data_IF_616643415164
#
_entry.id   IF_616643415164
#
_cell.length_a   1.000
_cell.length_b   1.000
_cell.length_c   1.000
_cell.angle_alpha   90.00
_cell.angle_beta   90.00
_cell.angle_gamma   90.00
#
_symmetry.space_group_name_H-M   'P 1'
#
loop_
_entity.id
_entity.type
_entity.pdbx_description
1 polymer ?
#
# COMPACT_ATOMS: atom_id res chain seq x y z
N UNK A 1 22.56 12.89 60.10
CA UNK A 1 23.77 12.88 59.76
C UNK A 1 24.61 13.27 58.40
N UNK A 2 25.14 15.05 58.75
CA UNK A 2 25.97 15.80 57.50
C UNK A 2 25.67 15.15 56.24
N UNK A 3 26.23 16.20 54.98
CA UNK A 3 25.70 17.91 55.30
C UNK A 3 26.04 17.77 53.55
N UNK A 4 25.37 18.92 53.67
CA UNK A 4 25.19 20.16 52.28
C UNK A 4 26.77 20.45 52.51
N UNK A 5 26.37 21.08 50.68
CA UNK A 5 27.41 22.44 50.18
C UNK A 5 27.06 22.70 48.88
N UNK A 6 26.24 23.66 49.01
CA UNK A 6 25.85 24.71 47.88
C UNK A 6 27.52 25.08 47.61
N UNK A 7 27.39 25.52 45.80
CA UNK A 7 28.18 26.90 45.81
C UNK A 7 27.83 27.30 44.27
N UNK A 8 27.37 28.55 44.01
CA UNK A 8 27.27 29.19 42.86
C UNK A 8 28.39 30.10 42.88
N UNK A 9 28.13 31.36 41.82
CA UNK A 9 28.49 31.67 40.72
C UNK A 9 29.27 32.33 39.86
N UNK A 10 30.22 32.48 38.93
CA UNK A 10 30.87 33.11 38.03
C UNK A 10 30.40 34.13 36.97
N UNK A 11 29.93 34.94 36.87
CA UNK A 11 29.99 35.81 35.76
C UNK A 11 30.99 36.37 35.51
N UNK A 12 31.90 36.89 34.17
CA UNK A 12 32.67 38.18 33.25
C UNK A 12 31.78 38.57 32.57
N UNK A 13 31.93 39.40 32.70
CA UNK A 13 31.74 40.68 31.72
C UNK A 13 32.09 40.45 29.90
N UNK A 14 31.60 40.88 29.08
CA UNK A 14 31.78 41.99 27.93
C UNK A 14 33.12 42.34 27.27
N UNK A 15 33.51 42.39 26.26
CA UNK A 15 34.14 43.63 25.64
C UNK A 15 33.75 43.91 24.17
N UNK A 16 33.59 44.65 24.00
CA UNK A 16 33.32 45.59 22.86
C UNK A 16 34.61 45.87 21.85
N UNK A 17 34.60 45.52 21.07
CA UNK A 17 35.57 46.57 20.43
C UNK A 17 35.28 46.56 18.45
N UNK A 18 34.77 47.70 18.64
CA UNK A 18 34.05 48.17 16.92
C UNK A 18 35.55 48.76 15.75
N UNK A 19 35.70 48.23 14.78
CA UNK A 19 36.98 49.13 14.11
C UNK A 19 36.30 49.22 12.74
N UNK A 20 36.17 50.64 12.77
CA UNK A 20 35.34 51.12 11.19
C UNK A 20 37.11 52.14 10.62
N UNK A 21 37.31 51.85 9.29
CA UNK A 21 38.23 52.70 8.65
C UNK A 21 38.00 51.99 7.25
N UNK A 22 37.14 52.49 6.23
CA UNK A 22 37.68 53.21 5.25
C UNK A 22 38.04 52.68 3.48
N UNK A 23 36.89 53.40 2.69
CA UNK A 23 37.42 52.91 1.18
C UNK A 23 38.71 54.02 0.99
N UNK A 24 39.27 52.89 -0.36
CA UNK A 24 40.12 53.93 -1.82
C UNK A 24 39.86 52.73 -2.44
N UNK A 25 39.19 53.58 -3.49
CA UNK A 25 39.26 53.15 -5.25
C UNK A 25 40.49 53.56 -5.58
N UNK A 26 41.00 52.55 -6.42
CA UNK A 26 42.22 52.89 -7.29
C UNK A 26 41.81 52.00 -9.12
N UNK A 27 41.14 53.12 -9.91
CA UNK A 27 41.43 52.79 -11.13
C UNK A 27 42.80 52.62 -11.90
N UNK A 28 42.61 51.42 -12.07
CA UNK A 28 43.59 50.70 -13.35
C UNK A 28 43.61 49.77 -14.31
N UNK A 29 43.70 50.80 -15.61
CA UNK A 29 42.97 50.16 -16.82
C UNK A 29 43.87 49.34 -17.11
N UNK A 30 43.86 47.88 -17.71
CA UNK A 30 44.84 47.42 -18.28
C UNK A 30 44.26 46.07 -19.06
N UNK A 31 44.48 46.27 -20.65
CA UNK A 31 44.91 45.52 -22.02
C UNK A 31 44.51 43.76 -21.57
N UNK A 32 44.04 43.52 -22.30
CA UNK A 32 43.24 42.14 -23.67
C UNK A 32 45.00 41.40 -22.99
N UNK A 33 44.62 39.94 -22.90
CA UNK A 33 44.68 38.56 -23.77
C UNK A 33 43.68 38.01 -23.53
N UNK A 34 43.23 37.60 -24.57
CA UNK A 34 42.08 36.96 -24.78
C UNK A 34 42.31 34.72 -24.34
N UNK A 35 41.41 34.51 -23.58
CA UNK A 35 41.56 33.06 -23.31
C UNK A 35 40.20 32.45 -23.77
N UNK A 36 39.75 31.93 -24.75
CA UNK A 36 39.10 31.62 -25.00
C UNK A 36 38.49 30.20 -23.74
N UNK A 37 38.39 30.78 -23.11
CA UNK A 37 37.49 29.70 -22.20
C UNK A 37 35.85 29.26 -22.63
N UNK A 38 35.41 28.45 -23.39
CA UNK A 38 34.40 28.06 -23.69
C UNK A 38 33.79 27.86 -22.45
N UNK A 39 31.98 28.17 -22.71
CA UNK A 39 30.92 27.99 -21.59
C UNK A 39 31.44 26.45 -21.20
N UNK A 40 31.94 26.73 -19.77
CA UNK A 40 31.77 25.26 -19.60
C UNK A 40 29.86 25.16 -18.83
N UNK A 41 29.37 24.61 -19.49
CA UNK A 41 28.25 24.23 -19.58
C UNK A 41 28.34 23.12 -18.73
N UNK A 42 27.74 23.76 -17.43
CA UNK A 42 27.16 23.01 -15.95
C UNK A 42 26.39 22.13 -16.75
N UNK A 43 26.89 20.43 -16.01
CA UNK A 43 26.11 19.50 -16.04
C UNK A 43 25.10 19.27 -15.04
N UNK A 44 24.65 20.45 -14.36
CA UNK A 44 23.36 20.14 -13.84
C UNK A 44 22.26 20.56 -14.47
N UNK A 45 21.91 19.40 -15.76
CA UNK A 45 20.95 19.21 -16.02
C UNK A 45 19.58 19.41 -15.13
N UNK A 46 17.92 19.93 -15.78
CA UNK A 46 17.03 20.34 -15.01
C UNK A 46 16.81 18.73 -13.97
N UNK A 47 17.48 19.14 -12.30
CA UNK A 47 17.21 17.88 -11.60
C UNK A 47 15.99 18.52 -10.80
N UNK A 48 14.83 18.33 -11.46
CA UNK A 48 13.38 18.11 -10.77
C UNK A 48 12.54 17.81 -11.62
N UNK A 49 11.39 17.70 -11.47
CA UNK A 49 10.13 17.52 -12.46
C UNK A 49 9.15 18.49 -11.55
N UNK A 50 8.58 19.66 -11.31
CA UNK A 50 8.36 20.65 -10.63
C UNK A 50 6.86 20.45 -11.15
N UNK A 51 6.44 19.99 -12.95
CA UNK A 51 4.93 20.08 -12.86
C UNK A 51 4.52 18.86 -12.49
N UNK A 52 5.38 17.75 -12.30
CA UNK A 52 5.04 16.70 -11.58
C UNK A 52 4.58 16.36 -10.28
N UNK A 53 5.65 17.09 -10.05
CA UNK A 53 5.77 17.17 -8.12
C UNK A 53 4.25 17.68 -7.96
N UNK A 54 4.05 19.15 -8.61
CA UNK A 54 2.49 19.41 -8.20
C UNK A 54 1.43 18.88 -8.30
N UNK A 55 1.05 18.32 -9.07
CA UNK A 55 0.48 17.26 -9.51
C UNK A 55 0.45 16.10 -8.58
N UNK A 56 2.12 15.44 -8.09
CA UNK A 56 1.55 14.46 -7.18
C UNK A 56 1.35 14.99 -5.92
N UNK A 57 1.50 16.15 -5.66
CA UNK A 57 1.34 16.64 -4.17
C UNK A 57 -0.02 17.43 -4.01
N UNK A 58 -0.75 17.55 -5.32
CA UNK A 58 -2.38 17.53 -5.24
C UNK A 58 -3.12 16.66 -5.54
N UNK A 59 -2.31 15.29 -5.57
CA UNK A 59 -3.14 13.99 -5.71
C UNK A 59 -2.95 13.14 -4.10
N UNK A 60 -1.57 13.60 -3.71
CA UNK A 60 -1.87 12.77 -2.07
C UNK A 60 -2.58 13.67 -1.34
N UNK A 61 -2.47 15.01 -1.51
CA UNK A 61 -3.56 15.72 -0.52
C UNK A 61 -4.83 15.34 -0.53
N UNK A 62 -5.31 15.07 -1.38
CA UNK A 62 -6.78 14.50 -2.18
C UNK A 62 -6.64 12.73 -1.29
N UNK A 63 -6.16 12.61 -1.43
CA UNK A 63 -6.01 10.85 -0.69
C UNK A 63 -5.86 10.54 0.67
N UNK A 64 -5.23 12.26 1.10
CA UNK A 64 -5.24 12.32 2.24
C UNK A 64 -6.78 12.32 3.15
N UNK A 65 -7.47 12.82 2.45
CA UNK A 65 -8.76 13.29 3.04
C UNK A 65 -9.13 11.67 4.23
N UNK A 66 -9.72 12.37 5.22
CA UNK A 66 -10.54 11.51 5.80
C UNK A 66 -11.82 10.61 6.26
N UNK A 67 -12.50 12.50 5.79
CA UNK A 67 -14.14 11.91 6.16
C UNK A 67 -14.44 11.75 4.26
N UNK A 68 -14.37 10.64 4.22
CA UNK A 68 -14.67 10.18 2.50
C UNK A 68 -16.21 9.37 3.39
N UNK A 69 -17.42 9.86 2.95
CA UNK A 69 -18.94 9.71 3.21
C UNK A 69 -19.14 8.20 2.05
N UNK A 70 -19.97 7.30 2.67
CA UNK A 70 -20.33 6.16 2.00
C UNK A 70 -20.52 6.84 0.50
N UNK A 71 -20.07 6.27 -0.94
CA UNK A 71 -20.44 6.54 -2.12
C UNK A 71 -21.02 5.20 -3.01
N UNK A 72 -21.22 4.52 -2.08
CA UNK A 72 -21.78 2.97 -2.64
C UNK A 72 -23.16 2.67 -2.71
N UNK A 73 -23.83 1.05 -3.28
CA UNK A 73 -24.85 1.14 -3.12
C UNK A 73 -25.37 1.64 -2.50
N UNK A 74 -26.90 2.22 -2.33
CA UNK A 74 -28.08 2.57 -1.61
C UNK A 74 -28.90 1.98 -1.70
N UNK A 75 -29.04 1.37 -2.80
CA UNK A 75 -29.91 -0.21 -2.89
C UNK A 75 -29.69 -1.40 -3.71
N UNK A 76 -30.72 -2.76 -2.97
CA UNK A 76 -29.97 -3.89 -3.60
C UNK A 76 -31.06 -4.58 -2.90
N UNK A 77 -30.97 -5.85 -3.25
CA UNK A 77 -32.13 -7.35 -2.81
C UNK A 77 -31.86 -7.02 -1.36
N UNK A 78 -32.79 -7.42 -0.57
CA UNK A 78 -33.41 -8.17 0.91
C UNK A 78 -32.30 -9.22 0.63
N UNK A 79 -31.86 -9.23 2.10
CA UNK A 79 -31.00 -11.03 2.39
C UNK A 79 -31.60 -12.08 2.07
N UNK A 80 -30.95 -12.98 1.22
CA UNK A 80 -31.47 -14.44 1.34
C UNK A 80 -30.79 -15.34 1.90
N UNK A 81 -32.19 -16.14 2.79
CA UNK A 81 -31.50 -16.40 3.88
C UNK A 81 -30.62 -18.12 3.69
N UNK A 82 -30.18 -18.71 4.58
CA UNK A 82 -29.37 -20.01 4.94
C UNK A 82 -28.25 -20.40 3.54
N UNK A 83 -27.58 -19.20 3.34
CA UNK A 83 -26.26 -19.65 2.47
C UNK A 83 -25.73 -19.37 3.20
N UNK A 84 -24.16 -20.51 2.68
CA UNK A 84 -22.75 -21.03 2.97
C UNK A 84 -21.93 -20.50 2.15
N UNK A 85 -20.90 -19.68 2.43
CA UNK A 85 -19.98 -19.18 1.41
C UNK A 85 -18.15 -20.03 1.87
N UNK A 86 -17.90 -20.34 0.98
CA UNK A 86 -16.64 -20.64 1.15
C UNK A 86 -15.27 -20.05 0.81
N UNK A 87 -14.38 -19.14 1.86
CA UNK A 87 -13.36 -18.43 1.21
C UNK A 87 -12.28 -19.08 1.03
N UNK A 88 -11.79 -19.04 -0.19
CA UNK A 88 -10.41 -19.40 -0.15
C UNK A 88 -9.31 -18.68 -0.53
N UNK A 89 -8.40 -18.61 0.87
CA UNK A 89 -7.68 -17.56 0.78
C UNK A 89 -5.91 -18.35 -0.01
N UNK A 90 -5.49 -17.33 -0.61
CA UNK A 90 -3.68 -17.74 -0.78
C UNK A 90 -3.40 -17.78 -0.08
N UNK A 91 -3.00 -17.49 1.16
CA UNK A 91 -2.28 -17.53 3.01
C UNK A 91 -2.98 -17.11 3.34
N UNK A 92 -3.28 -17.25 4.88
CA UNK A 92 -4.25 -16.86 6.09
C UNK A 92 -2.98 -15.54 6.37
N UNK A 93 -1.26 -16.34 6.23
CA UNK A 93 -0.13 -15.13 7.13
C UNK A 93 -0.20 -14.00 5.90
N UNK A 94 -1.19 -13.61 5.21
CA UNK A 94 -0.77 -12.60 4.54
C UNK A 94 -2.35 -11.82 5.32
N UNK A 95 -1.75 -10.70 5.73
CA UNK A 95 -2.76 -9.67 6.78
C UNK A 95 -3.88 -9.41 5.97
N UNK A 96 -4.02 -8.91 4.73
CA UNK A 96 -4.79 -8.14 3.62
C UNK A 96 -5.87 -9.08 3.58
N UNK A 97 -5.14 -10.40 3.06
CA UNK A 97 -6.33 -11.61 2.93
C UNK A 97 -7.06 -12.34 3.95
N UNK A 98 -6.55 -12.20 5.40
CA UNK A 98 -7.16 -12.12 6.68
C UNK A 98 -7.96 -11.33 6.53
N UNK A 99 -8.10 -10.16 6.49
CA UNK A 99 -8.66 -8.80 6.87
C UNK A 99 -9.69 -8.97 6.14
N UNK A 100 -9.95 -9.38 4.78
CA UNK A 100 -10.98 -8.90 3.83
C UNK A 100 -11.64 -10.75 4.50
N UNK A 101 -11.42 -12.05 4.31
CA UNK A 101 -11.81 -13.30 5.21
C UNK A 101 -12.94 -12.60 6.24
N UNK A 102 -12.02 -11.73 7.52
CA UNK A 102 -12.80 -11.39 8.81
C UNK A 102 -13.86 -10.43 8.08
N UNK A 103 -13.74 -9.33 7.18
CA UNK A 103 -14.62 -8.44 6.98
C UNK A 103 -16.05 -9.25 5.93
N UNK A 104 -15.88 -10.88 6.09
CA UNK A 104 -16.88 -11.67 5.07
C UNK A 104 -17.06 -12.15 5.87
N UNK A 105 -16.72 -12.55 7.49
CA UNK A 105 -17.38 -13.20 8.37
C UNK A 105 -18.31 -12.32 8.91
N UNK A 106 -18.06 -10.87 9.20
CA UNK A 106 -18.35 -9.76 9.79
C UNK A 106 -19.81 -9.98 9.09
N UNK A 107 -19.79 -9.74 7.80
CA UNK A 107 -21.12 -9.44 7.19
C UNK A 107 -22.38 -10.64 6.97
N UNK A 108 -21.55 -11.74 6.88
CA UNK A 108 -22.33 -12.90 6.98
C UNK A 108 -22.66 -13.18 7.97
N UNK A 109 -22.70 -13.14 9.48
CA UNK A 109 -23.19 -13.30 10.17
C UNK A 109 -24.09 -11.96 10.27
N UNK A 110 -24.41 -10.87 9.89
CA UNK A 110 -25.57 -9.91 10.27
C UNK A 110 -26.85 -10.02 9.49
N UNK A 111 -26.55 -11.59 7.64
CA UNK A 111 -27.37 -12.17 7.49
C UNK A 111 -27.57 -13.00 7.48
N UNK A 112 -27.09 -13.76 8.10
CA UNK A 112 -26.98 -15.44 8.66
C UNK A 112 -27.15 -15.94 8.36
N UNK A 113 -25.83 -16.04 7.07
CA UNK A 113 -25.38 -17.31 6.19
C UNK A 113 -23.62 -17.77 7.02
N UNK A 114 -23.08 -18.71 6.83
CA UNK A 114 -22.27 -19.75 7.38
C UNK A 114 -21.00 -19.39 6.17
N UNK A 115 -19.34 -19.26 7.26
CA UNK A 115 -18.40 -19.03 6.05
C UNK A 115 -17.49 -19.77 6.92
N UNK A 116 -17.16 -20.85 6.16
CA UNK A 116 -15.57 -21.36 6.32
C UNK A 116 -14.81 -20.64 5.50
N UNK A 117 -13.51 -20.85 5.74
CA UNK A 117 -12.26 -20.69 5.09
C UNK A 117 -11.32 -21.64 4.93
N UNK A 118 -10.79 -21.44 3.92
CA UNK A 118 -9.77 -22.68 3.32
C UNK A 118 -8.49 -22.06 3.02
N UNK A 119 -7.48 -22.23 4.08
CA UNK A 119 -6.13 -21.61 3.67
C UNK A 119 -5.41 -22.78 2.80
N UNK A 120 -4.59 -21.81 1.70
CA UNK A 120 -4.65 -22.21 0.43
C UNK A 120 -2.78 -22.59 0.80
N UNK A 121 -1.94 -21.80 1.83
CA UNK A 121 -0.52 -21.82 2.26
C UNK A 121 0.22 -21.07 1.59
N UNK A 122 -0.12 -20.39 0.52
CA UNK A 122 1.09 -19.52 0.14
C UNK A 122 1.07 -20.81 -1.33
N UNK A 123 0.95 -21.69 -1.45
CA UNK A 123 1.59 -22.30 -2.62
C UNK A 123 0.37 -23.02 -3.34
N UNK A 124 0.90 -23.17 -4.69
CA UNK A 124 0.26 -23.26 -6.29
C UNK A 124 -0.33 -24.83 -5.47
N UNK A 125 0.28 -25.55 -5.41
CA UNK A 125 -0.28 -27.54 -4.86
C UNK A 125 -1.49 -27.05 -3.68
N UNK A 126 -1.02 -26.29 -2.36
CA UNK A 126 -1.90 -25.85 -1.55
C UNK A 126 -3.39 -25.17 -1.95
N UNK A 127 -3.08 -24.09 -3.03
CA UNK A 127 -4.56 -23.48 -3.53
C UNK A 127 -4.99 -24.25 -4.28
N UNK A 128 -4.65 -25.21 -5.12
CA UNK A 128 -5.57 -26.19 -5.80
C UNK A 128 -5.99 -26.70 -5.29
N UNK A 129 -5.45 -27.60 -3.80
CA UNK A 129 -6.19 -28.85 -3.25
C UNK A 129 -7.38 -27.98 -2.06
N UNK A 130 -7.35 -26.78 -1.75
CA UNK A 130 -7.71 -25.76 -1.01
C UNK A 130 -9.41 -25.38 -2.04
N UNK A 131 -9.19 -25.49 -3.65
CA UNK A 131 -10.29 -24.59 -4.43
C UNK A 131 -10.52 -26.25 -4.68
N UNK A 132 -10.33 -27.48 -4.66
CA UNK A 132 -10.78 -28.53 -4.75
C UNK A 132 -11.76 -29.13 -4.22
N UNK A 133 -11.40 -28.68 -2.45
CA UNK A 133 -12.20 -28.67 -1.46
C UNK A 133 -13.46 -28.31 -1.09
N UNK A 134 -13.12 -26.46 -1.59
CA UNK A 134 -14.30 -25.64 -1.71
C UNK A 134 -15.66 -25.83 -2.35
N UNK A 135 -14.70 -26.53 -3.75
CA UNK A 135 -15.62 -27.35 -4.91
C UNK A 135 -16.67 -28.00 -4.40
N UNK A 136 -16.38 -29.50 -3.86
CA UNK A 136 -16.31 -30.50 -3.06
C UNK A 136 -17.85 -30.31 -2.02
N UNK A 137 -17.19 -29.32 -1.22
CA UNK A 137 -18.58 -29.10 -0.05
C UNK A 137 -19.89 -28.67 -1.36
N UNK A 138 -19.82 -28.48 -1.96
CA UNK A 138 -21.09 -27.28 -3.08
C UNK A 138 -21.33 -26.33 -2.50
N UNK A 139 -20.69 -25.44 -1.54
CA UNK A 139 -21.31 -23.84 -1.06
C UNK A 139 -22.50 -23.09 -2.11
N UNK A 140 -23.00 -22.00 -1.60
CA UNK A 140 -23.51 -21.68 -2.25
C UNK A 140 -23.09 -20.88 -2.88
N UNK A 141 -21.25 -20.10 -2.50
CA UNK A 141 -20.51 -19.30 -3.21
C UNK A 141 -19.20 -19.29 -3.12
N UNK A 142 -18.28 -19.61 -3.54
CA UNK A 142 -17.07 -19.15 -3.47
C UNK A 142 -16.22 -17.59 -3.64
N UNK A 143 -15.09 -17.65 -2.68
CA UNK A 143 -14.44 -16.66 -2.71
C UNK A 143 -13.34 -17.22 -3.04
N UNK A 144 -12.58 -16.46 -4.21
CA UNK A 144 -11.13 -16.49 -4.98
C UNK A 144 -10.46 -15.18 -3.86
N UNK A 145 -9.61 -15.63 -2.66
CA UNK A 145 -9.16 -14.93 -1.99
C UNK A 145 -7.41 -14.12 -2.13
N UNK A 146 -7.24 -13.43 -3.22
CA UNK A 146 -5.71 -13.18 -3.00
C UNK A 146 -5.07 -13.98 -4.24
N UNK A 147 -5.28 -14.67 -5.30
CA UNK A 147 -4.54 -15.38 -6.12
C UNK A 147 -5.36 -15.54 -6.85
N UNK A 148 -4.39 -16.00 -8.38
CA UNK A 148 -4.81 -15.87 -9.97
C UNK A 148 -5.53 -17.26 -10.00
N UNK A 149 -6.64 -16.68 -10.32
CA UNK A 149 -7.98 -17.93 -11.01
C UNK A 149 -7.53 -19.20 -11.63
N UNK A 150 -6.37 -18.35 -12.81
CA UNK A 150 -5.87 -19.04 -13.99
C UNK A 150 -5.15 -20.42 -13.52
N UNK A 151 -4.35 -20.32 -12.07
CA UNK A 151 -3.89 -21.30 -11.32
C UNK A 151 -4.56 -22.51 -10.95
N UNK A 152 -6.15 -22.19 -10.44
CA UNK A 152 -7.15 -23.08 -10.50
C UNK A 152 -8.11 -23.24 -11.43
N UNK A 153 -8.10 -23.03 -12.40
CA UNK A 153 -8.60 -23.36 -13.62
C UNK A 153 -9.64 -24.63 -13.79
N UNK A 154 -9.36 -25.55 -13.59
CA UNK A 154 -10.04 -26.94 -13.59
C UNK A 154 -11.18 -26.82 -12.27
N UNK A 155 -10.63 -26.12 -11.22
CA UNK A 155 -11.92 -26.19 -10.09
C UNK A 155 -12.42 -24.84 -10.57
N UNK A 156 -12.31 -23.74 -11.18
CA UNK A 156 -12.85 -22.77 -11.18
C UNK A 156 -14.07 -23.43 -12.62
N UNK A 157 -14.03 -24.03 -13.37
CA UNK A 157 -14.84 -24.77 -14.53
C UNK A 157 -15.78 -25.30 -14.12
N UNK A 158 -14.95 -25.88 -12.55
CA UNK A 158 -16.29 -27.26 -11.82
C UNK A 158 -17.58 -26.47 -10.88
N UNK A 159 -16.80 -25.37 -10.78
CA UNK A 159 -17.46 -24.43 -9.79
C UNK A 159 -18.57 -23.92 -10.77
N UNK A 160 -18.56 -23.20 -12.05
CA UNK A 160 -19.05 -22.81 -12.72
C UNK A 160 -19.95 -24.28 -13.26
N UNK A 161 -19.73 -25.25 -13.78
CA UNK A 161 -20.69 -26.37 -14.10
C UNK A 161 -21.26 -26.39 -13.06
N UNK A 162 -21.08 -26.47 -11.56
CA UNK A 162 -21.88 -26.69 -11.15
C UNK A 162 -22.87 -24.88 -10.77
N UNK A 163 -22.80 -24.27 -11.35
CA UNK A 163 -23.95 -23.17 -10.60
C UNK A 163 -23.10 -22.44 -9.44
N UNK A 164 -22.02 -22.93 -9.03
CA UNK A 164 -21.79 -21.87 -7.88
C UNK A 164 -20.70 -20.43 -8.37
N UNK A 165 -21.67 -19.56 -8.05
CA UNK A 165 -20.72 -18.13 -8.45
C UNK A 165 -19.54 -18.08 -7.83
N UNK A 166 -18.72 -17.21 -8.52
CA UNK A 166 -17.58 -17.22 -7.88
C UNK A 166 -17.31 -15.57 -7.91
N UNK A 167 -16.57 -14.85 -6.46
CA UNK A 167 -16.13 -13.77 -6.41
C UNK A 167 -15.20 -13.37 -6.18
N UNK A 168 -13.71 -12.86 -6.85
CA UNK A 168 -12.69 -12.51 -6.97
C UNK A 168 -12.15 -11.57 -5.65
N UNK A 169 -11.65 -11.44 -5.08
CA UNK A 169 -10.29 -10.25 -3.98
C UNK A 169 -9.07 -10.47 -4.42
N UNK A 170 -8.85 -9.47 -4.99
CA UNK A 170 -7.52 -8.97 -5.81
C UNK A 170 -7.50 -10.33 -6.44
N UNK A 171 -8.20 -11.29 -7.24
CA UNK A 171 -8.12 -12.11 -7.81
C UNK A 171 -7.88 -11.85 -9.48
N UNK A 172 -8.13 -10.68 -9.88
CA UNK A 172 -7.89 -10.02 -11.36
C UNK A 172 -7.63 -8.90 -11.24
N UNK A 173 -7.00 -7.98 -12.42
CA UNK A 173 -6.28 -6.76 -12.30
C UNK A 173 -7.68 -5.47 -12.30
N UNK A 174 -8.88 -6.16 -12.58
CA UNK A 174 -9.63 -4.73 -12.99
C UNK A 174 -10.67 -5.28 -11.85
N UNK A 175 -11.35 -4.25 -11.36
CA UNK A 175 -12.56 -4.57 -10.48
C UNK A 175 -13.89 -4.42 -11.72
N UNK A 176 -14.85 -5.54 -10.81
CA UNK A 176 -15.98 -5.57 -11.65
C UNK A 176 -16.22 -7.03 -12.25
N UNK A 177 -17.21 -7.46 -12.90
CA UNK A 177 -17.30 -8.66 -13.70
C UNK A 177 -16.56 -9.50 -14.78
N UNK A 178 -16.44 -10.52 -14.25
CA UNK A 178 -14.89 -11.02 -15.40
C UNK A 178 -15.47 -12.04 -16.08
N UNK A 179 -15.21 -12.53 -18.29
CA UNK A 179 -15.25 -13.33 -18.31
C UNK A 179 -14.33 -14.47 -18.35
N UNK A 180 -13.06 -14.32 -18.36
CA UNK A 180 -11.54 -14.88 -17.82
C UNK A 180 -11.02 -14.49 -17.37
N UNK A 181 -10.79 -15.21 -15.96
CA UNK A 181 -11.45 -16.35 -15.66
C UNK A 181 -13.22 -16.07 -15.24
N UNK A 182 -14.14 -16.50 -15.48
CA UNK A 182 -15.39 -16.50 -15.09
C UNK A 182 -15.60 -16.37 -13.48
N UNK A 183 -15.97 -15.00 -13.32
CA UNK A 183 -16.28 -14.52 -11.98
C UNK A 183 -17.46 -13.27 -12.01
N UNK A 184 -18.40 -13.44 -11.34
CA UNK A 184 -19.21 -12.65 -11.05
C UNK A 184 -19.22 -11.07 -10.97
N UNK A 185 -17.76 -10.91 -9.94
CA UNK A 185 -17.38 -9.80 -9.85
C UNK A 185 -15.96 -10.20 -9.13
N UNK A 186 -15.22 -9.11 -9.48
CA UNK A 186 -13.80 -8.77 -8.87
C UNK A 186 -13.70 -7.65 -7.61
N UNK A 187 -13.83 -8.04 -6.46
CA UNK A 187 -13.77 -7.21 -5.55
C UNK A 187 -12.35 -6.47 -5.10
N UNK A 188 -11.92 -5.27 -5.69
CA UNK A 188 -10.55 -4.86 -5.48
C UNK A 188 -10.95 -3.23 -5.24
N UNK A 189 -10.19 -2.38 -5.08
CA UNK A 189 -9.87 -0.95 -5.51
C UNK A 189 -9.28 -0.47 -6.35
N UNK A 190 -9.21 0.18 -7.46
CA UNK A 190 -8.53 0.55 -8.22
C UNK A 190 -6.89 0.79 -8.39
N UNK A 191 -6.07 -0.64 -8.80
CA UNK A 191 -4.68 -0.51 -8.79
C UNK A 191 -4.42 0.32 -9.21
N UNK A 192 -4.25 1.19 -10.75
CA UNK A 192 -3.77 2.19 -11.17
C UNK A 192 -3.59 3.69 -10.24
N UNK A 193 -4.87 3.84 -9.44
CA UNK A 193 -5.00 4.45 -8.43
C UNK A 193 -3.66 4.75 -7.64
N UNK A 194 -4.08 3.50 -6.58
CA UNK A 194 -3.41 2.65 -5.38
C UNK A 194 -1.76 2.90 -5.88
N UNK A 195 -1.28 2.50 -7.41
CA UNK A 195 -0.06 2.28 -7.33
C UNK A 195 0.46 3.73 -8.12
N UNK A 196 -0.40 4.23 -8.53
CA UNK A 196 -0.62 6.09 -8.96
C UNK A 196 0.10 6.94 -7.53
N UNK A 197 -0.85 6.45 -6.19
CA UNK A 197 -0.60 7.13 -5.33
C UNK A 197 0.56 7.03 -4.48
N UNK A 198 0.86 5.74 -4.27
CA UNK A 198 2.45 5.49 -3.67
C UNK A 198 3.48 5.97 -4.59
N UNK A 199 3.43 5.48 -5.55
CA UNK A 199 4.48 6.76 -6.55
C UNK A 199 4.74 8.18 -6.24
N UNK A 200 3.14 8.83 -6.27
CA UNK A 200 3.04 10.28 -6.14
C UNK A 200 3.48 10.10 -4.72
N UNK A 201 2.76 9.89 -3.76
CA UNK A 201 3.57 9.96 -2.60
C UNK A 201 5.37 10.11 -2.22
N UNK A 202 5.93 9.44 -2.95
CA UNK A 202 7.37 9.34 -3.37
C UNK A 202 7.52 10.63 -3.58
N UNK A 203 7.57 10.97 -4.87
CA UNK A 203 7.42 11.74 -5.39
C UNK A 203 7.40 13.37 -4.75
N UNK A 204 6.35 13.55 -4.34
CA UNK A 204 5.73 14.55 -3.07
C UNK A 204 6.99 14.79 -2.15
N UNK A 205 7.15 13.70 -1.70
CA UNK A 205 8.04 13.70 -0.05
C UNK A 205 9.59 14.00 -0.01
N UNK A 206 9.78 13.19 -1.82
CA UNK A 206 11.49 13.93 -1.81
C UNK A 206 11.66 14.93 -3.02
N UNK A 207 10.82 15.87 -3.25
CA UNK A 207 10.64 17.12 -3.81
C UNK A 207 11.03 16.22 -4.93
N UNK A 208 11.37 15.38 -5.63
CA UNK A 208 11.25 14.85 -6.89
C UNK A 208 12.60 14.07 -7.21
N UNK A 209 13.58 14.16 -5.55
CA UNK A 209 14.68 13.19 -5.72
C UNK A 209 15.16 12.64 -5.18
N UNK A 210 14.58 10.81 -5.52
CA UNK A 210 14.49 9.75 -4.86
C UNK A 210 15.35 8.81 -4.98
N UNK A 211 16.14 7.89 -4.26
CA UNK A 211 16.80 6.35 -4.75
C UNK A 211 15.52 5.37 -3.74
N UNK A 212 14.86 4.88 -5.03
CA UNK A 212 13.95 4.02 -4.58
C UNK A 212 14.19 2.25 -4.98
N UNK A 213 13.92 1.65 -3.32
CA UNK A 213 13.91 0.26 -3.61
C UNK A 213 12.05 0.06 -3.96
N UNK A 214 11.72 -0.74 -4.83
CA UNK A 214 10.62 -1.30 -5.33
C UNK A 214 10.82 -2.93 -4.48
N UNK A 215 9.66 -3.40 -3.42
CA UNK A 215 9.55 -5.12 -3.38
C UNK A 215 8.14 -5.10 -3.62
N UNK A 216 8.63 -6.72 -4.39
CA UNK A 216 6.99 -7.56 -5.10
C UNK A 216 7.39 -8.71 -4.77
N UNK A 217 5.84 -9.39 -4.92
CA UNK A 217 5.96 -10.81 -5.42
C UNK A 217 5.75 -10.99 -6.86
N UNK A 218 6.24 -11.49 -7.62
CA UNK A 218 5.92 -11.14 -9.03
C UNK A 218 4.87 -12.42 -9.79
N UNK A 219 5.19 -13.50 -8.96
CA UNK A 219 4.43 -14.47 -8.97
C UNK A 219 3.31 -14.29 -8.92
N UNK A 220 2.53 -13.14 -8.58
CA UNK A 220 1.50 -13.10 -8.19
C UNK A 220 1.04 -12.03 -9.48
N UNK A 221 0.28 -12.32 -10.35
CA UNK A 221 0.04 -11.26 -11.79
C UNK A 221 -0.53 -9.52 -11.32
N UNK A 222 -1.27 -9.64 -9.83
CA UNK A 222 -2.04 -8.36 -9.81
C UNK A 222 -0.95 -7.57 -9.10
N UNK A 223 0.11 -8.35 -8.42
CA UNK A 223 1.02 -7.81 -7.43
C UNK A 223 2.14 -7.49 -8.71
N UNK A 224 2.50 -8.36 -9.65
CA UNK A 224 3.22 -7.53 -10.55
C UNK A 224 2.65 -6.52 -11.54
N UNK A 225 1.55 -6.36 -11.75
CA UNK A 225 0.61 -5.04 -12.53
C UNK A 225 0.99 -4.16 -11.46
N UNK A 226 0.79 -4.20 -10.04
CA UNK A 226 0.70 -2.93 -9.71
C UNK A 226 2.50 -2.13 -9.50
N UNK A 227 3.49 -3.57 -9.16
CA UNK A 227 4.36 -2.99 -9.32
C UNK A 227 4.67 -2.36 -10.75
N UNK A 228 4.61 -3.14 -12.23
CA UNK A 228 4.83 -2.25 -13.31
C UNK A 228 3.64 -0.66 -13.44
N UNK A 229 3.04 -0.63 -12.85
CA UNK A 229 2.37 0.69 -12.96
C UNK A 229 2.97 1.63 -11.70
N UNK A 230 3.35 1.32 -10.70
CA UNK A 230 4.55 2.27 -10.08
C UNK A 230 5.41 2.90 -10.74
N UNK A 231 6.25 1.35 -11.08
CA UNK A 231 7.70 2.03 -11.69
C UNK A 231 7.31 2.99 -12.97
N UNK A 232 6.00 2.84 -13.73
CA UNK A 232 5.72 3.67 -14.86
C UNK A 232 5.55 5.41 -14.43
N UNK A 233 4.88 4.90 -13.34
CA UNK A 233 4.43 6.70 -12.41
C UNK A 233 5.50 7.10 -12.36
N UNK A 234 6.67 6.59 -10.88
CA UNK A 234 7.92 6.83 -10.33
C UNK A 234 8.82 7.66 -11.94
N UNK A 235 8.95 6.93 -13.35
CA UNK A 235 9.81 7.17 -14.41
C UNK A 235 8.71 8.21 -15.10
N UNK A 236 8.30 9.37 -14.58
CA UNK A 236 7.50 10.62 -14.96
C UNK A 236 8.22 11.24 -14.39
N UNK A 237 9.05 11.51 -13.19
CA UNK A 237 10.31 12.28 -12.68
C UNK A 237 11.85 11.49 -12.60
N UNK A 238 12.53 12.38 -13.54
CA UNK A 238 13.57 12.03 -14.01
C UNK A 238 14.66 11.84 -12.83
N UNK A 239 14.69 12.80 -11.68
CA UNK A 239 15.36 13.15 -10.04
C UNK A 239 14.84 11.75 -9.93
N UNK A 240 13.65 10.95 -9.79
CA UNK A 240 13.50 9.91 -9.13
C UNK A 240 13.92 8.34 -9.56
N UNK A 241 15.06 7.98 -9.13
CA UNK A 241 15.68 6.69 -9.51
C UNK A 241 15.15 5.08 -8.72
N UNK A 242 14.64 4.34 -9.67
CA UNK A 242 14.69 3.36 -9.43
C UNK A 242 16.20 2.45 -9.22
N UNK A 243 16.61 2.15 -7.87
CA UNK A 243 17.98 1.64 -7.04
C UNK A 243 17.70 0.09 -7.38
N UNK A 244 16.57 -0.55 -7.25
CA UNK A 244 16.73 -2.26 -6.78
C UNK A 244 15.04 -2.02 -7.00
N UNK A 245 14.67 -3.72 -7.87
CA UNK A 245 13.50 -4.68 -7.84
C UNK A 245 13.42 -5.52 -7.64
N UNK A 246 13.29 -5.73 -6.23
CA UNK A 246 13.37 -7.08 -5.78
C UNK A 246 12.06 -7.78 -5.14
N UNK A 247 12.23 -9.28 -5.87
CA UNK A 247 10.94 -9.81 -6.18
C UNK A 247 11.52 -11.18 -5.08
N UNK A 248 10.29 -10.87 -4.03
CA UNK A 248 10.62 -11.68 -2.64
C UNK A 248 8.82 -11.70 -2.69
N UNK A 249 8.52 -13.65 -2.96
CA UNK A 249 7.63 -14.10 -2.44
C UNK A 249 6.75 -14.09 -1.41
N UNK A 250 5.60 -13.74 -1.31
CA UNK A 250 4.95 -13.54 0.20
C UNK A 250 5.38 -14.47 1.19
N UNK A 251 4.98 -15.69 0.84
CA UNK A 251 5.19 -17.29 1.66
C UNK A 251 6.92 -16.82 2.31
N UNK A 252 7.52 -16.17 1.78
CA UNK A 252 8.97 -16.50 1.94
C UNK A 252 9.63 -14.79 2.79
N UNK A 253 8.57 -14.13 2.72
CA UNK A 253 8.80 -12.47 3.08
C UNK A 253 9.94 -12.77 4.66
N UNK A 254 9.09 -13.34 5.68
CA UNK A 254 9.59 -13.18 6.68
C UNK A 254 11.08 -13.89 6.74
N UNK A 255 11.81 -14.96 5.44
CA UNK A 255 13.07 -15.46 5.72
C UNK A 255 13.85 -14.38 4.94
N UNK A 256 13.58 -14.10 3.64
CA UNK A 256 14.41 -12.85 2.68
C UNK A 256 14.80 -11.99 2.89
N UNK A 257 13.02 -11.28 3.17
CA UNK A 257 13.34 -9.63 3.27
C UNK A 257 14.50 -8.97 4.59
N UNK A 258 14.85 -10.02 5.30
CA UNK A 258 15.80 -9.07 6.25
C UNK A 258 17.09 -9.18 6.28
N UNK A 259 17.10 -10.31 4.84
CA UNK A 259 18.80 -10.86 4.22
C UNK A 259 19.07 -9.87 3.22
N UNK A 260 17.88 -9.49 2.12
CA UNK A 260 17.55 -8.30 1.15
C UNK A 260 17.93 -6.80 1.75
N UNK A 261 17.31 -6.55 2.99
CA UNK A 261 17.13 -5.30 3.44
C UNK A 261 18.64 -5.37 3.65
N UNK A 262 19.06 -5.98 4.54
CA UNK A 262 21.00 -5.75 4.92
C UNK A 262 21.77 -5.77 3.79
N UNK A 263 21.56 -6.55 2.57
CA UNK A 263 22.33 -6.14 1.66
C UNK A 263 22.19 -4.75 0.58
N UNK A 264 21.43 -4.74 0.26
CA UNK A 264 20.63 -3.20 0.13
C UNK A 264 20.98 -2.18 0.60
N UNK A 265 21.18 -1.98 2.33
CA UNK A 265 22.09 -1.12 3.09
C UNK A 265 23.08 -0.93 2.69
N UNK A 266 24.15 -2.45 2.37
CA UNK A 266 25.48 -2.06 2.45
C UNK A 266 25.30 -1.60 0.97
N UNK A 267 24.66 -1.95 -0.26
CA UNK A 267 25.24 -1.28 -1.74
C UNK A 267 24.68 -0.34 -1.48
N UNK A 268 23.75 0.41 -1.24
CA UNK A 268 23.25 1.79 -1.62
C UNK A 268 23.28 2.83 -0.59
N UNK A 269 23.35 2.31 0.24
CA UNK A 269 23.49 3.18 1.45
C UNK A 269 22.88 4.62 1.77
N UNK A 270 23.33 5.72 1.77
CA UNK A 270 22.84 7.01 1.51
C UNK A 270 21.54 7.07 0.42
N UNK A 271 22.32 6.62 -0.68
CA UNK A 271 21.03 6.79 -1.97
C UNK A 271 20.40 6.02 -2.34
N UNK A 272 19.79 5.53 -0.93
CA UNK A 272 18.60 4.80 -0.95
C UNK A 272 17.21 5.41 -0.02
N UNK A 273 16.96 6.33 -0.44
CA UNK A 273 15.88 7.57 0.35
C UNK A 273 14.59 6.80 0.94
N UNK A 274 14.23 5.86 -0.38
CA UNK A 274 12.88 5.85 -0.21
C UNK A 274 12.58 3.97 -0.48
N UNK A 275 11.21 3.46 0.09
CA UNK A 275 10.80 2.60 -0.37
C UNK A 275 9.46 2.60 -0.74
N UNK A 276 8.75 1.74 -1.70
CA UNK A 276 7.60 1.15 -1.86
C UNK A 276 7.48 -0.44 -1.74
N UNK A 277 6.51 -1.15 -1.44
CA UNK A 277 6.50 -2.08 -1.71
C UNK A 277 4.82 -2.65 -1.45
N UNK A 278 4.46 -3.51 -2.47
CA UNK A 278 2.86 -4.62 -2.95
C UNK A 278 2.22 -4.46 -1.75
N UNK A 279 2.65 -4.77 -0.76
CA UNK A 279 2.15 -4.81 0.68
C UNK A 279 3.33 -4.69 1.77
N UNK A 280 2.67 -4.40 2.94
CA UNK A 280 2.86 -3.97 4.13
C UNK A 280 3.43 -5.09 5.15
N UNK A 281 3.48 -6.17 4.68
CA UNK A 281 4.21 -6.97 5.67
C UNK A 281 5.79 -7.11 5.28
N UNK A 282 6.16 -6.73 4.11
CA UNK A 282 7.67 -6.19 3.62
C UNK A 282 7.93 -5.71 4.70
N UNK A 283 7.48 -4.31 5.27
CA UNK A 283 8.35 -3.56 6.50
C UNK A 283 8.08 -4.03 7.47
N UNK A 284 7.25 -4.87 8.38
CA UNK A 284 6.99 -5.47 9.29
C UNK A 284 8.23 -6.74 9.44
N UNK A 285 8.74 -7.37 8.25
CA UNK A 285 9.70 -7.76 7.98
C UNK A 285 11.38 -7.74 7.94
N UNK A 286 11.23 -6.28 7.15
CA UNK A 286 12.63 -5.77 7.28
C UNK A 286 12.82 -4.66 7.97
N UNK A 287 11.69 -4.51 9.53
CA UNK A 287 12.62 -3.43 10.51
C UNK A 287 13.36 -3.66 11.24
N UNK A 288 13.98 -5.32 11.30
CA UNK A 288 14.69 -5.85 12.58
C UNK A 288 16.06 -5.79 11.94
N UNK A 289 16.43 -5.99 10.34
CA UNK A 289 17.39 -5.38 9.20
C UNK A 289 17.88 -4.39 9.48
N UNK A 290 16.08 -2.94 9.52
CA UNK A 290 17.28 -1.62 9.93
C UNK A 290 17.84 -0.99 10.76
N UNK A 291 16.98 -1.58 12.12
CA UNK A 291 16.91 -1.70 13.53
C UNK A 291 18.84 -2.04 13.52
N UNK A 292 19.29 -3.36 13.16
CA UNK A 292 20.46 -3.93 13.49
C UNK A 292 21.60 -2.95 12.52
N UNK A 293 21.17 -2.16 11.21
CA UNK A 293 21.97 -1.64 10.59
C UNK A 293 21.78 0.43 11.60
N UNK A 294 21.15 -0.24 12.30
CA UNK A 294 21.31 1.21 13.09
C UNK A 294 20.40 2.93 12.08
N UNK A 295 19.50 2.11 11.74
CA UNK A 295 18.78 3.59 10.51
C UNK A 295 17.71 4.02 11.57
N UNK A 296 17.25 4.90 11.70
CA UNK A 296 16.23 6.03 12.33
C UNK A 296 14.77 5.10 11.76
N UNK A 297 14.38 4.92 12.66
CA UNK A 297 12.54 4.10 12.36
C UNK A 297 11.72 5.37 11.62
N UNK A 298 12.31 6.86 11.47
CA UNK A 298 11.15 7.69 11.22
C UNK A 298 12.29 7.99 10.02
N UNK A 299 13.51 7.91 9.78
CA UNK A 299 14.36 8.31 8.88
C UNK A 299 14.30 7.74 7.48
N UNK A 300 15.41 8.40 6.41
CA UNK A 300 15.50 7.31 5.47
C UNK A 300 16.17 5.74 5.74
N UNK A 301 15.53 4.93 5.03
CA UNK A 301 14.40 5.05 3.76
C UNK A 301 12.93 5.29 4.24
N UNK A 302 12.30 6.04 4.31
CA UNK A 302 10.90 6.05 4.26
C UNK A 302 10.66 5.11 3.42
N UNK A 303 9.72 4.76 4.07
CA UNK A 303 8.75 2.88 3.44
C UNK A 303 7.34 3.58 3.23
N UNK A 304 7.01 3.23 1.83
CA UNK A 304 5.33 3.35 1.56
C UNK A 304 4.73 1.98 1.17
N UNK A 305 3.60 1.16 2.03
CA UNK A 305 2.94 0.14 1.40
C UNK A 305 2.00 0.53 0.59
N UNK A 306 2.23 -0.20 -0.98
CA UNK A 306 0.91 -0.14 -1.51
C UNK A 306 -0.37 -1.20 -1.97
N UNK A 307 -0.94 -0.93 -0.62
CA UNK A 307 -1.77 -1.98 0.21
C UNK A 307 -1.47 -2.90 1.65
N UNK A 308 -2.16 -3.36 1.74
CA UNK A 308 -3.32 -3.87 2.77
C UNK A 308 -3.80 -2.73 3.68
N UNK A 309 -2.41 -2.28 4.74
CA UNK A 309 -3.02 -1.53 5.24
C UNK A 309 -3.58 -2.32 6.93
N UNK A 310 -2.95 -3.11 7.31
CA UNK A 310 -3.11 -3.81 7.87
C UNK A 310 -3.10 -3.29 9.86
N UNK A 311 -3.50 -3.96 11.31
CA UNK A 311 -3.44 -2.98 12.06
C UNK A 311 -1.90 -2.43 12.53
N UNK A 312 -0.91 -3.47 12.12
CA UNK A 312 0.72 -3.42 12.28
C UNK A 312 0.70 -2.38 11.65
N UNK A 313 0.55 -1.92 10.27
CA UNK A 313 1.25 -1.02 9.25
C UNK A 313 0.57 0.17 10.11
N UNK A 314 -0.30 0.73 10.61
CA UNK A 314 -1.15 1.69 11.51
C UNK A 314 -0.18 1.97 12.17
N UNK A 315 -0.03 0.73 13.03
CA UNK A 315 0.84 0.73 14.85
C UNK A 315 2.70 1.44 14.08
N UNK A 316 2.95 0.72 12.88
CA UNK A 316 3.91 0.97 12.58
C UNK A 316 4.56 2.78 11.89
N UNK A 317 2.96 3.17 11.34
CA UNK A 317 3.50 4.65 10.94
C UNK A 317 3.34 5.31 12.37
N UNK A 318 2.30 5.27 13.16
CA UNK A 318 2.42 5.96 13.84
C UNK A 318 3.32 6.23 14.82
N UNK A 319 4.01 5.30 14.80
CA UNK A 319 5.05 5.21 16.34
C UNK A 319 6.29 5.33 15.62
N UNK A 320 6.30 5.60 14.01
CA UNK A 320 7.67 5.95 13.56
C UNK A 320 8.67 5.00 13.25
N UNK A 321 8.43 3.80 13.28
CA UNK A 321 8.82 2.66 12.79
C UNK A 321 9.07 1.98 11.87
N UNK A 322 9.67 2.34 11.07
CA UNK A 322 10.46 1.62 9.79
C UNK A 322 9.02 1.92 8.30
N UNK A 323 8.23 2.61 8.77
CA UNK A 323 7.04 2.56 7.81
C UNK A 323 6.66 3.78 7.90
N UNK A 324 6.24 4.90 6.67
CA UNK A 324 6.16 6.23 6.88
C UNK A 324 4.06 6.47 6.02
N UNK A 325 4.08 5.31 5.50
CA UNK A 325 2.91 5.75 4.80
C UNK A 325 2.09 4.10 4.63
N UNK A 326 1.35 4.12 4.23
CA UNK A 326 0.20 2.87 2.85
C UNK A 326 -0.65 3.62 2.70
N UNK A 327 -1.09 2.89 1.19
CA UNK A 327 -2.42 2.77 1.02
C UNK A 327 -3.10 2.08 1.20
N UNK A 328 -3.84 1.82 2.37
CA UNK A 328 -4.57 0.92 2.50
C UNK A 328 -5.62 0.80 1.78
N UNK A 329 -5.95 -0.95 1.47
CA UNK A 329 -7.39 -1.62 1.38
C UNK A 329 -8.38 -1.03 2.74
N UNK A 330 -9.84 -0.90 2.02
CA UNK A 330 -10.83 -1.49 2.98
C UNK A 330 -11.04 -2.31 3.52
N UNK A 331 -10.64 -3.26 4.12
CA UNK A 331 -10.50 -4.57 4.03
C UNK A 331 -12.06 -5.19 4.55
N UNK A 332 -12.31 -4.74 5.57
CA UNK A 332 -14.08 -4.64 6.16
C UNK A 332 -14.48 -4.25 5.24
N UNK A 333 -14.50 -2.96 4.87
CA UNK A 333 -15.88 -2.94 3.42
C UNK A 333 -15.72 -3.98 2.62
N UNK A 334 -15.15 -4.24 2.06
CA UNK A 334 -14.81 -5.30 1.13
C UNK A 334 -14.87 -6.77 1.53
N UNK A 335 -15.08 -6.91 2.43
CA UNK A 335 -15.51 -8.32 2.60
C UNK A 335 -16.91 -7.62 2.96
N UNK A 336 -17.52 -6.97 3.00
CA UNK A 336 -19.17 -6.37 3.25
C UNK A 336 -19.60 -6.61 2.11
N UNK A 337 -18.82 -5.92 1.10
CA UNK A 337 -19.22 -5.85 -0.58
C UNK A 337 -19.00 -7.29 -0.76
N UNK A 338 -18.29 -8.00 -0.90
CA UNK A 338 -18.46 -9.67 -1.50
C UNK A 338 -19.32 -9.97 -0.91
N UNK A 339 -20.01 -10.12 0.54
CA UNK A 339 -21.17 -10.77 0.80
C UNK A 339 -22.50 -10.10 -0.11
N UNK A 340 -22.60 -8.77 -0.30
CA UNK A 340 -23.66 -8.17 -0.82
C UNK A 340 -23.32 -8.34 -3.01
N UNK A 341 -22.60 -8.56 -3.05
CA UNK A 341 -22.04 -9.43 -4.64
C UNK A 341 -22.77 -10.43 -4.66
N UNK A 342 -22.45 -11.41 -3.61
CA UNK A 342 -23.05 -13.36 -3.52
C UNK A 342 -24.86 -12.46 -3.31
N UNK A 343 -25.11 -11.71 -2.32
CA UNK A 343 -26.78 -11.58 -1.92
C UNK A 343 -27.03 -11.70 -3.42
N UNK A 344 -26.30 -9.88 -4.32
CA UNK A 344 -26.66 -9.92 -5.92
C UNK A 344 -26.98 -11.09 -6.52
N UNK A 345 -25.86 -11.75 -6.72
CA UNK A 345 -25.82 -13.01 -7.74
C UNK A 345 -27.07 -14.24 -7.20
N UNK A 346 -27.33 -14.24 -5.89
CA UNK A 346 -28.17 -15.35 -5.52
C UNK A 346 -29.92 -14.73 -5.47
N UNK A 347 -29.78 -13.70 -6.35
CA UNK A 347 -31.17 -13.09 -5.95
C UNK A 347 -31.49 -12.30 -7.88
N UNK A 348 -30.30 -13.04 -8.40
CA UNK A 348 -30.33 -13.29 -10.41
C UNK A 348 -30.45 -11.78 -10.65
N UNK A 349 -29.83 -10.87 -9.72
CA UNK A 349 -29.20 -9.46 -10.07
C UNK A 349 -27.69 -9.09 -10.52
N UNK A 350 -27.52 -8.10 -11.52
CA UNK A 350 -25.99 -7.85 -11.71
C UNK A 350 -25.24 -7.35 -10.17
N UNK A 351 -23.75 -7.38 -10.34
CA UNK A 351 -23.10 -6.56 -9.73
C UNK A 351 -23.28 -5.24 -9.35
N UNK A 352 -22.95 -4.88 -8.19
CA UNK A 352 -22.93 -3.83 -7.81
C UNK A 352 -22.50 -2.73 -9.00
N UNK A 353 -20.96 -2.74 -9.45
CA UNK A 353 -20.67 -2.04 -9.36
C UNK A 353 -19.28 -1.00 -9.38
N UNK A 354 -19.48 -1.19 -7.75
CA UNK A 354 -18.83 -0.40 -6.42
C UNK A 354 -17.35 -0.51 -6.39
N UNK A 355 -16.73 0.26 -6.92
CA UNK A 355 -15.23 0.23 -6.30
C UNK A 355 -15.03 1.30 -5.02
N UNK A 356 -14.59 1.10 -4.25
CA UNK A 356 -13.84 1.43 -3.03
C UNK A 356 -13.28 2.82 -3.38
N UNK A 357 -13.19 3.95 -2.83
CA UNK A 357 -12.49 5.36 -2.95
C UNK A 357 -10.38 4.58 -2.20
N UNK A 358 -9.59 5.06 -3.12
CA UNK A 358 -8.56 5.02 -2.40
C UNK A 358 -7.92 5.94 -1.86
N UNK A 359 -7.42 5.39 -0.20
CA UNK A 359 -6.93 6.93 0.75
C UNK A 359 -5.46 6.30 0.77
N UNK A 360 -4.33 7.59 1.18
CA UNK A 360 -3.32 7.54 2.31
C UNK A 360 -3.35 7.36 3.66
N UNK A 361 -2.71 6.60 4.32
CA UNK A 361 -2.51 6.97 5.89
C UNK A 361 -0.85 7.32 5.76
N UNK A 362 -1.05 8.43 6.61
CA UNK A 362 0.44 9.26 6.97
C UNK A 362 0.26 9.16 8.31
N UNK A 363 1.22 9.20 9.41
CA UNK A 363 1.04 9.59 11.12
C UNK A 363 0.25 10.86 11.50
N UNK A 364 0.51 11.71 9.78
CA UNK A 364 -0.36 12.59 9.93
C UNK A 364 -1.95 13.18 10.16
N UNK A 365 -2.68 11.79 9.45
CA UNK A 365 -4.10 11.77 9.42
C UNK A 365 -4.53 10.11 9.74
N UNK A 366 -3.55 9.44 10.55
CA UNK A 366 -3.85 8.46 11.20
C UNK A 366 -4.27 7.87 12.95
N UNK A 367 -3.37 9.20 13.28
CA UNK A 367 -2.99 8.84 14.68
C UNK A 367 -4.46 8.46 15.64
N UNK A 368 -4.12 6.92 16.01
CA UNK A 368 -5.00 6.55 16.82
C UNK A 368 -5.64 5.45 16.06
N UNK A 369 -5.51 5.24 14.68
CA UNK A 369 -6.54 4.48 13.54
C UNK A 369 -5.77 2.99 13.65
N UNK A 370 -5.78 2.25 13.34
CA UNK A 370 -6.08 0.44 13.45
C UNK A 370 -6.26 0.19 11.74
N UNK A 371 -6.90 0.77 11.20
CA UNK A 371 -7.42 0.26 10.05
C UNK A 371 -7.90 1.05 8.99
N UNK A 372 -8.11 1.36 7.94
CA UNK A 372 -9.13 2.35 7.52
C UNK A 372 -10.21 1.49 6.38
N UNK A 373 -11.25 2.53 6.55
CA UNK A 373 -12.79 2.12 5.84
C UNK A 373 -13.21 3.09 5.57
N UNK A 374 -14.52 3.48 4.77
CA UNK A 374 -15.06 4.71 4.24
C UNK A 374 -16.23 4.69 5.22
N UNK A 375 -16.94 5.68 5.90
CA UNK A 375 -17.84 6.07 6.95
C UNK A 375 -19.08 5.04 6.31
N UNK A 376 -20.29 4.71 7.35
CA UNK A 376 -21.34 4.25 7.04
C UNK A 376 -21.44 3.53 6.34
N UNK A 377 -20.98 2.53 5.49
CA UNK A 377 -20.83 1.77 4.91
C UNK A 377 -21.74 0.21 5.45
N UNK A 378 -21.50 0.00 6.40
CA UNK A 378 -22.62 -0.88 7.34
C UNK A 378 -23.62 -0.79 7.39
N UNK A 379 -23.97 0.24 7.80
CA UNK A 379 -25.74 0.74 7.99
C UNK A 379 -26.14 0.90 6.34
N UNK A 380 -25.54 1.29 5.76
CA UNK A 380 -26.10 1.03 4.38
C UNK A 380 -26.17 -0.43 3.75
N UNK A 381 -25.36 -1.36 3.71
CA UNK A 381 -25.18 -2.54 3.56
C UNK A 381 -26.22 -3.31 4.59
N UNK A 382 -26.76 -2.86 5.35
CA UNK A 382 -28.03 -3.27 6.72
C UNK A 382 -29.40 -3.03 6.14
N UNK A 383 -29.38 -1.97 5.64
CA UNK A 383 -30.33 -1.75 5.18
C UNK A 383 -31.03 -1.91 3.80
N UNK A 384 -29.80 -2.25 3.09
CA UNK A 384 -29.86 -2.78 1.87
C UNK A 384 -30.50 -4.47 2.00
N UNK A 385 -30.46 -4.95 2.71
CA UNK A 385 -30.43 -6.55 3.14
C UNK A 385 -31.41 -6.66 4.28
N UNK A 386 -32.46 -5.55 4.87
CA UNK A 386 -33.32 -5.23 5.60
C UNK A 386 -32.45 -5.97 6.86
N UNK A 387 -31.84 -5.34 7.71
CA UNK A 387 -31.43 -5.99 8.93
C UNK A 387 -30.91 -4.95 9.92
#
# INVERSE_FOLDING_TARGET
>A
MYGSRTATPGAYEARLAACVLVATATLLAGCERGSSGGPQESTDGPSGCPAVQARAQAAVARAEETDIPWNGPTSGPAAVAGKTIVYVAQTMTNPGVAGAANGVRQAAQVIGWDVRVIDGAGTPTGIQAAMSEAVALKPSGIVIGGFDPDATSRQVARADAAGIPLVGWHAVAAPGPSRRPELFTNVTTDVEEVAGISARWIISTSDGRAGVVLITDASIPFARNKSDLIRKELATCPGVRLLAYENIPIPDASSRTPREIASLLSRFRSSWTHSVAINDLYFADAAPAFRAAGEKGSGPPFNIGAGDGDPSAFQRINSGQYQAATVPEPLSLQGWQIVDEFNRAFSGRPASGYTAPVHIATADNSAGDTTWDPSGYREAYRRIWGR
#
